data_IF_473635399524
#
_entry.id   IF_473635399524
#
_cell.length_a   1.000
_cell.length_b   1.000
_cell.length_c   1.000
_cell.angle_alpha   90.00
_cell.angle_beta   90.00
_cell.angle_gamma   90.00
#
_symmetry.space_group_name_H-M   'P 1'
#
loop_
_entity.id
_entity.type
_entity.pdbx_description
1 polymer ?
#
# COMPACT_ATOMS: atom_id res chain seq x y z
N UNK A 1 9.59 -16.79 28.87
CA UNK A 1 9.41 -15.17 28.66
C UNK A 1 10.72 -14.74 28.48
N UNK A 2 10.94 -14.34 27.21
CA UNK A 2 11.99 -13.25 26.40
C UNK A 2 11.96 -12.13 27.32
N UNK A 3 12.88 -11.85 28.45
CA UNK A 3 13.28 -10.54 28.66
C UNK A 3 13.45 -9.53 27.65
N UNK A 4 12.78 -8.51 27.27
CA UNK A 4 12.42 -7.86 26.23
C UNK A 4 13.83 -6.55 27.19
N UNK A 5 14.62 -6.89 26.76
CA UNK A 5 15.95 -5.59 27.58
C UNK A 5 16.06 -4.62 26.61
N UNK A 6 15.18 -3.34 27.30
CA UNK A 6 15.23 -1.70 26.06
C UNK A 6 16.39 -1.79 26.28
N UNK A 7 17.15 -1.30 25.30
CA UNK A 7 18.56 -0.74 25.02
C UNK A 7 19.01 -0.01 25.57
N UNK A 8 20.07 0.71 26.63
CA UNK A 8 19.75 1.74 27.42
C UNK A 8 19.79 2.83 26.27
N UNK A 9 19.09 4.19 26.86
CA UNK A 9 18.84 5.30 26.19
C UNK A 9 20.27 5.75 26.20
N UNK A 10 20.49 6.25 25.09
CA UNK A 10 21.91 6.50 24.60
C UNK A 10 21.56 8.60 24.79
N UNK A 11 23.06 8.60 24.84
CA UNK A 11 23.07 10.61 25.08
C UNK A 11 22.69 11.07 23.38
N UNK A 12 21.88 12.67 23.75
CA UNK A 12 21.16 12.86 22.95
C UNK A 12 22.34 13.69 22.30
N UNK A 13 23.52 14.08 22.66
CA UNK A 13 24.46 14.96 22.08
C UNK A 13 25.25 14.10 21.14
N UNK A 14 25.27 12.92 20.99
CA UNK A 14 26.07 11.97 19.73
C UNK A 14 25.06 11.62 18.68
N UNK A 15 23.65 11.74 19.03
CA UNK A 15 22.69 11.59 17.95
C UNK A 15 21.97 12.86 17.26
N UNK A 16 22.22 13.70 17.81
CA UNK A 16 21.68 15.21 17.15
C UNK A 16 23.23 16.06 16.67
N UNK A 17 24.12 16.31 17.50
CA UNK A 17 26.07 17.26 16.90
C UNK A 17 26.21 16.11 15.88
N UNK A 18 26.59 14.40 15.85
CA UNK A 18 27.53 13.79 15.13
C UNK A 18 27.26 13.77 13.92
N UNK A 19 28.09 14.86 13.05
CA UNK A 19 27.88 15.13 11.67
C UNK A 19 28.33 14.35 10.88
N UNK A 20 28.16 13.05 11.07
CA UNK A 20 29.18 12.29 9.83
C UNK A 20 28.58 10.20 9.96
N UNK A 21 27.21 10.58 10.08
CA UNK A 21 26.46 8.58 9.52
C UNK A 21 25.61 8.78 8.13
N UNK A 22 24.86 9.72 8.03
CA UNK A 22 24.34 9.92 6.32
C UNK A 22 24.79 10.14 5.80
N UNK A 23 26.37 9.78 4.95
CA UNK A 23 27.18 9.43 3.91
C UNK A 23 26.23 9.40 2.86
N UNK A 24 26.03 10.26 1.94
CA UNK A 24 25.51 10.09 0.49
C UNK A 24 25.61 9.04 -0.02
N UNK A 25 24.93 8.29 -0.62
CA UNK A 25 24.96 7.06 -1.19
C UNK A 25 26.49 6.66 -2.34
N UNK A 26 27.48 5.79 -2.04
CA UNK A 26 28.31 5.66 -3.11
C UNK A 26 27.89 4.65 -4.31
N UNK A 27 27.14 5.23 -5.38
CA UNK A 27 27.14 4.99 -6.54
C UNK A 27 27.36 2.94 -6.92
N UNK A 28 28.95 2.52 -6.29
CA UNK A 28 29.19 1.55 -6.60
C UNK A 28 29.35 -0.05 -5.84
N UNK A 29 28.71 0.49 -4.50
CA UNK A 29 28.36 -0.67 -3.30
C UNK A 29 27.26 -0.16 -2.67
N UNK A 30 25.98 -0.11 -3.34
CA UNK A 30 24.63 0.24 -2.50
C UNK A 30 24.54 -0.82 -1.05
N UNK A 31 24.98 -1.94 -1.07
CA UNK A 31 25.28 -2.81 -0.38
C UNK A 31 26.27 -2.13 1.15
N UNK A 32 27.30 -2.19 1.09
CA UNK A 32 27.67 -0.93 1.95
C UNK A 32 27.01 -0.06 2.71
N UNK A 33 26.77 0.76 2.21
CA UNK A 33 25.54 2.37 2.52
C UNK A 33 24.44 1.12 3.33
N UNK A 34 23.47 0.42 2.93
CA UNK A 34 22.35 0.05 3.61
C UNK A 34 22.79 -1.01 4.90
N UNK A 35 24.19 -1.26 5.12
CA UNK A 35 24.72 -1.84 5.84
C UNK A 35 24.88 -0.64 6.89
N UNK A 36 25.45 0.44 6.85
CA UNK A 36 25.75 1.30 7.96
C UNK A 36 24.55 2.19 7.84
N UNK A 37 23.58 2.25 7.15
CA UNK A 37 22.45 2.41 7.70
C UNK A 37 21.56 1.70 8.49
N UNK A 38 21.62 0.33 8.01
CA UNK A 38 20.89 -0.09 9.22
C UNK A 38 21.71 -0.59 10.98
N UNK A 39 22.62 -0.38 10.63
CA UNK A 39 23.62 -1.04 12.15
C UNK A 39 23.39 0.80 12.65
N UNK A 40 23.29 2.23 11.50
CA UNK A 40 22.95 3.11 12.50
C UNK A 40 21.15 3.37 13.09
N UNK A 41 20.44 2.52 12.31
CA UNK A 41 18.60 2.47 13.24
C UNK A 41 18.66 1.63 14.01
N UNK A 42 19.66 0.67 13.67
CA UNK A 42 19.53 -0.33 15.37
C UNK A 42 20.70 0.41 16.30
N UNK A 43 21.23 0.90 16.14
CA UNK A 43 22.01 1.76 17.33
C UNK A 43 21.54 2.83 17.90
N UNK A 44 20.33 3.71 17.21
CA UNK A 44 19.83 4.92 17.56
C UNK A 44 18.15 4.18 18.01
N UNK A 45 17.86 2.47 17.89
CA UNK A 45 16.31 2.36 17.92
C UNK A 45 15.55 3.29 18.93
N UNK A 46 16.33 3.33 20.21
CA UNK A 46 15.38 3.92 21.60
C UNK A 46 15.21 5.23 21.13
N UNK A 47 16.56 5.62 20.65
CA UNK A 47 16.26 7.64 20.57
C UNK A 47 15.38 8.18 19.74
N UNK A 48 15.02 6.97 18.24
CA UNK A 48 13.48 7.71 17.34
C UNK A 48 12.59 7.45 17.77
N UNK A 49 12.50 6.05 18.93
CA UNK A 49 11.20 5.98 19.82
C UNK A 49 10.53 7.25 20.49
N UNK A 50 11.83 7.45 21.22
CA UNK A 50 11.31 8.96 22.70
C UNK A 50 11.48 10.21 21.40
N UNK A 51 12.01 10.36 20.40
CA UNK A 51 11.87 11.54 19.23
C UNK A 51 10.17 11.30 19.17
N UNK A 52 9.94 10.27 18.44
CA UNK A 52 8.65 10.01 17.87
C UNK A 52 7.15 10.58 19.15
N UNK A 53 7.79 9.93 20.40
CA UNK A 53 6.86 10.22 20.95
C UNK A 53 6.54 11.30 21.96
N UNK A 54 7.81 12.18 21.62
CA UNK A 54 7.56 13.83 22.04
C UNK A 54 7.13 14.60 20.62
N UNK A 55 7.59 13.87 19.72
CA UNK A 55 6.74 15.24 18.60
C UNK A 55 5.14 14.40 18.65
N UNK A 56 4.67 13.05 18.80
CA UNK A 56 3.10 12.42 19.45
C UNK A 56 2.48 13.38 20.52
N UNK A 57 3.27 13.26 21.70
CA UNK A 57 2.81 14.32 22.52
C UNK A 57 2.82 15.67 22.45
N UNK A 58 3.56 16.45 21.88
CA UNK A 58 3.53 18.02 21.35
C UNK A 58 2.18 18.10 20.46
N UNK A 59 2.24 17.47 19.30
CA UNK A 59 0.93 17.04 18.60
C UNK A 59 -0.74 17.22 19.35
N UNK A 60 -0.29 16.05 20.27
CA UNK A 60 -1.93 15.69 20.69
C UNK A 60 -2.02 16.81 22.06
N UNK A 61 -0.98 17.73 22.35
CA UNK A 61 -0.77 18.64 23.53
C UNK A 61 -1.74 20.00 22.55
N UNK A 62 -1.39 20.04 21.40
CA UNK A 62 -1.87 21.61 19.84
C UNK A 62 -3.61 20.87 19.95
N UNK A 63 -3.46 19.65 18.90
CA UNK A 63 -5.01 18.90 19.29
C UNK A 63 -5.26 17.19 19.24
N UNK A 64 -5.62 17.15 19.91
CA UNK A 64 -5.59 15.93 20.77
C UNK A 64 -7.07 14.88 19.49
N UNK A 65 -7.49 15.43 19.52
CA UNK A 65 -8.76 14.74 18.10
C UNK A 65 -8.50 14.23 17.17
N UNK A 66 -7.37 15.50 16.61
CA UNK A 66 -6.91 15.03 15.39
C UNK A 66 -5.64 14.24 15.33
N UNK A 67 -4.72 14.33 16.28
CA UNK A 67 -3.64 13.68 16.70
C UNK A 67 -4.43 12.31 16.30
N UNK A 68 -5.14 12.30 17.47
CA UNK A 68 -5.64 10.07 17.70
C UNK A 68 -6.57 9.63 16.25
N UNK A 69 -6.71 10.75 15.50
CA UNK A 69 -7.42 10.23 13.95
C UNK A 69 -6.47 10.31 13.22
N UNK A 70 -5.35 10.78 13.38
CA UNK A 70 -4.14 10.68 12.38
C UNK A 70 -2.93 9.39 12.51
N UNK A 71 -3.16 9.37 14.02
CA UNK A 71 -2.23 7.71 14.54
C UNK A 71 -3.01 6.49 14.39
N UNK A 72 -4.59 6.27 14.38
CA UNK A 72 -5.45 5.41 13.88
C UNK A 72 -5.39 5.13 12.28
N UNK A 73 -5.30 6.10 11.62
CA UNK A 73 -5.02 5.88 10.21
C UNK A 73 -3.54 5.26 9.51
N UNK A 74 -2.77 5.63 10.27
CA UNK A 74 -1.54 5.10 10.65
C UNK A 74 -0.78 3.77 10.75
N UNK A 75 -2.07 3.39 12.17
CA UNK A 75 -1.71 2.16 12.66
C UNK A 75 -2.95 1.02 11.83
N UNK A 76 -3.72 1.68 11.14
CA UNK A 76 -4.45 0.62 9.79
C UNK A 76 -3.84 0.73 8.96
N UNK A 77 -3.06 1.43 8.25
CA UNK A 77 -2.23 1.28 7.10
C UNK A 77 -0.94 0.16 7.37
N UNK A 78 -0.15 0.48 8.40
CA UNK A 78 1.01 -0.29 8.81
C UNK A 78 0.09 -1.47 9.28
N UNK A 79 -0.62 -1.69 9.85
CA UNK A 79 -1.73 -3.12 9.86
C UNK A 79 -2.15 -3.65 8.41
N UNK A 80 -2.32 -3.12 7.02
CA UNK A 80 -2.76 -3.21 5.77
C UNK A 80 -0.82 -3.64 5.03
N UNK A 81 0.07 -3.08 5.14
CA UNK A 81 1.15 -3.22 4.91
C UNK A 81 1.80 -5.04 5.48
N UNK A 82 1.71 -4.22 7.07
CA UNK A 82 1.95 -5.99 7.60
C UNK A 82 1.42 -7.14 6.87
N UNK A 83 -0.01 -6.90 6.58
CA UNK A 83 -0.92 -8.14 6.34
C UNK A 83 -0.21 -8.49 5.04
N UNK A 84 -0.25 -7.03 4.44
CA UNK A 84 0.20 -7.78 2.36
C UNK A 84 1.28 -8.11 2.76
N UNK A 85 2.88 -7.69 3.80
CA UNK A 85 3.86 -8.61 3.40
C UNK A 85 3.94 -10.02 3.98
N UNK A 86 2.79 -10.16 4.91
CA UNK A 86 3.00 -11.69 5.64
C UNK A 86 1.73 -12.29 4.36
N UNK A 87 0.88 -11.68 3.61
CA UNK A 87 0.31 -12.49 2.52
C UNK A 87 1.15 -12.72 1.26
N UNK A 88 2.64 -11.95 1.00
CA UNK A 88 3.50 -12.06 -0.14
C UNK A 88 4.56 -13.09 0.47
N UNK A 89 4.90 -13.41 1.99
CA UNK A 89 5.27 -14.22 2.52
C UNK A 89 4.62 -15.74 2.48
N UNK A 90 3.18 -15.85 2.84
CA UNK A 90 2.03 -16.85 2.53
C UNK A 90 1.87 -16.81 1.11
N UNK A 91 2.13 -16.25 -0.23
CA UNK A 91 1.99 -16.22 -1.43
C UNK A 91 3.13 -17.06 -2.15
N UNK A 92 4.53 -17.00 -1.42
CA UNK A 92 5.86 -17.30 -1.99
C UNK A 92 5.57 -18.96 -1.74
N UNK A 93 5.21 -19.11 0.30
CA UNK A 93 4.91 -20.56 -0.01
C UNK A 93 3.79 -21.19 -0.51
N UNK A 94 2.43 -20.32 -0.68
CA UNK A 94 1.66 -20.96 -1.37
C UNK A 94 2.01 -21.89 -3.42
N UNK A 95 3.05 -21.03 -3.69
CA UNK A 95 3.71 -21.08 -5.32
C UNK A 95 4.48 -22.05 -4.67
N UNK A 96 4.87 -22.81 -3.58
CA UNK A 96 5.56 -24.03 -3.56
C UNK A 96 5.05 -24.88 -3.29
N UNK A 97 3.99 -24.96 -2.05
CA UNK A 97 3.05 -26.26 -2.20
C UNK A 97 2.28 -26.89 -2.99
N UNK A 98 1.98 -25.50 -3.81
CA UNK A 98 0.89 -26.20 -5.00
C UNK A 98 0.29 -25.11 -5.93
N UNK A 99 1.51 -25.23 -7.39
CA UNK A 99 1.76 -24.49 -7.95
C UNK A 99 0.44 -24.67 -9.62
N UNK A 100 0.12 -25.71 -9.30
CA UNK A 100 -1.55 -26.31 -9.67
C UNK A 100 -2.53 -25.28 -9.23
N UNK A 101 -2.67 -24.99 -7.68
CA UNK A 101 -3.61 -24.04 -7.50
C UNK A 101 -3.78 -22.68 -7.23
N UNK A 102 -2.06 -22.15 -7.60
CA UNK A 102 -2.03 -21.07 -8.48
C UNK A 102 -2.44 -20.58 -9.41
N UNK A 103 -1.91 -21.79 -10.25
CA UNK A 103 -2.39 -21.64 -11.93
C UNK A 103 -3.51 -21.95 -11.85
N UNK A 104 -4.77 -22.53 -11.18
CA UNK A 104 -6.32 -22.85 -11.38
C UNK A 104 -6.68 -21.28 -10.98
N UNK A 105 -5.58 -21.03 -9.82
CA UNK A 105 -6.61 -19.55 -9.56
C UNK A 105 -6.30 -17.98 -10.49
N UNK A 106 -5.52 -18.29 -11.16
CA UNK A 106 -4.81 -17.46 -12.04
C UNK A 106 -5.58 -17.47 -13.41
N UNK A 107 -6.18 -18.72 -13.77
CA UNK A 107 -6.79 -19.57 -14.23
C UNK A 107 -8.46 -18.83 -14.17
N UNK A 108 -8.98 -19.37 -13.21
CA UNK A 108 -10.34 -18.89 -12.50
C UNK A 108 -10.91 -17.41 -12.99
N UNK A 109 -9.47 -16.55 -12.38
CA UNK A 109 -9.70 -15.34 -12.62
C UNK A 109 -9.71 -14.25 -14.40
N UNK A 110 -9.08 -15.41 -14.82
CA UNK A 110 -8.64 -15.31 -16.30
C UNK A 110 -9.96 -15.67 -16.78
N UNK A 111 -10.38 -16.47 -16.73
CA UNK A 111 -12.04 -17.42 -17.27
C UNK A 111 -13.39 -16.29 -16.63
N UNK A 112 -13.22 -15.46 -15.59
CA UNK A 112 -14.48 -14.72 -14.96
C UNK A 112 -14.11 -13.26 -15.79
N UNK A 113 -12.75 -13.04 -16.01
CA UNK A 113 -12.39 -11.78 -16.94
C UNK A 113 -13.23 -11.83 -18.17
N UNK A 114 -12.67 -13.14 -18.67
CA UNK A 114 -13.31 -13.61 -20.50
C UNK A 114 -14.94 -13.57 -20.50
N UNK A 115 -15.64 -14.26 -19.22
CA UNK A 115 -16.95 -13.96 -18.73
C UNK A 115 -17.09 -12.80 -18.92
N UNK A 116 -17.12 -11.83 -17.98
CA UNK A 116 -17.27 -10.58 -18.14
C UNK A 116 -17.27 -10.06 -19.53
N UNK A 117 -16.35 -10.27 -20.16
CA UNK A 117 -16.13 -9.28 -21.41
C UNK A 117 -17.11 -10.42 -22.54
N UNK A 118 -17.26 -11.15 -22.04
CA UNK A 118 -18.16 -12.02 -23.24
C UNK A 118 -19.68 -11.33 -22.79
N UNK A 119 -20.14 -11.36 -21.84
CA UNK A 119 -21.40 -10.84 -21.07
C UNK A 119 -21.51 -9.34 -21.76
N UNK A 120 -20.54 -8.25 -21.73
CA UNK A 120 -20.45 -7.12 -21.64
C UNK A 120 -20.92 -7.04 -23.21
N UNK A 121 -19.61 -7.73 -24.56
CA UNK A 121 -19.76 -7.98 -26.25
C UNK A 121 -21.55 -8.26 -25.80
N UNK A 122 -21.89 -9.05 -25.40
CA UNK A 122 -23.40 -9.94 -25.53
C UNK A 122 -24.32 -8.94 -25.01
N UNK A 123 -24.57 -8.49 -24.24
CA UNK A 123 -24.89 -6.84 -23.98
C UNK A 123 -25.05 -5.50 -24.63
N UNK A 124 -23.82 -5.36 -25.18
CA UNK A 124 -23.81 -4.48 -26.23
C UNK A 124 -24.17 -5.08 -27.87
N UNK A 125 -23.95 -6.32 -28.12
CA UNK A 125 -24.52 -7.01 -29.58
C UNK A 125 -26.24 -7.48 -29.20
N UNK A 126 -26.42 -7.49 -27.90
CA UNK A 126 -28.16 -7.76 -27.91
C UNK A 126 -28.86 -5.92 -28.44
N UNK A 127 -28.16 -4.94 -28.65
CA UNK A 127 -28.48 -3.87 -28.28
C UNK A 127 -29.04 -3.31 -27.22
N UNK A 128 -28.73 -3.46 -26.05
CA UNK A 128 -29.40 -2.98 -24.43
C UNK A 128 -28.50 -1.95 -23.89
N UNK A 129 -28.11 -1.21 -25.10
CA UNK A 129 -27.42 0.14 -24.53
C UNK A 129 -27.98 0.91 -26.11
N UNK A 130 -29.81 0.78 -26.09
CA UNK A 130 -30.30 2.00 -26.73
C UNK A 130 -29.75 2.77 -25.81
N UNK A 131 -29.59 3.87 -26.33
CA UNK A 131 -28.35 4.81 -25.28
C UNK A 131 -29.91 5.84 -25.12
N UNK A 132 -30.12 6.04 -23.49
CA UNK A 132 -31.86 6.85 -23.13
C UNK A 132 -32.07 7.64 -24.17
N UNK A 133 -31.14 8.32 -24.90
CA UNK A 133 -31.46 9.24 -25.77
C UNK A 133 -31.97 9.13 -27.35
N UNK A 134 -31.29 8.02 -27.66
CA UNK A 134 -32.28 7.63 -28.79
C UNK A 134 -33.52 6.85 -28.26
N UNK A 135 -34.11 6.46 -27.43
CA UNK A 135 -35.36 6.16 -26.96
C UNK A 135 -36.57 7.02 -26.94
N UNK A 136 -35.36 8.29 -26.08
CA UNK A 136 -35.64 9.64 -26.22
C UNK A 136 -36.19 10.28 -27.30
N UNK A 137 -35.28 10.50 -28.13
CA UNK A 137 -35.26 10.81 -29.70
C UNK A 137 -36.61 10.62 -30.71
N UNK A 138 -36.86 8.76 -30.22
CA UNK A 138 -37.85 8.17 -30.59
C UNK A 138 -39.50 8.36 -30.23
N UNK A 139 -39.44 8.81 -29.22
CA UNK A 139 -40.55 9.00 -28.52
C UNK A 139 -41.36 10.85 -28.81
N UNK A 140 -39.59 11.45 -28.98
CA UNK A 140 -40.61 12.98 -29.48
C UNK A 140 -40.36 13.01 -30.64
N UNK A 141 -40.56 11.81 -31.48
CA UNK A 141 -40.79 11.96 -33.39
C UNK A 141 -39.87 12.79 -33.99
N UNK A 142 -38.95 12.73 -33.93
CA UNK A 142 -38.04 12.97 -34.83
C UNK A 142 -37.50 12.24 -35.63
N UNK A 143 -37.97 11.75 -36.86
CA UNK A 143 -37.71 11.02 -38.06
C UNK A 143 -36.52 11.48 -38.44
N UNK A 144 -35.43 11.61 -39.14
CA UNK A 144 -34.84 10.51 -40.21
C UNK A 144 -34.51 12.24 -41.44
N UNK A 145 -33.64 12.86 -40.65
CA UNK A 145 -33.36 13.65 -41.55
C UNK A 145 -31.72 14.09 -41.09
N UNK A 146 -30.89 13.09 -41.83
CA UNK A 146 -29.44 13.11 -41.52
C UNK A 146 -28.97 12.07 -42.89
N UNK A 147 -28.37 12.30 -44.02
CA UNK A 147 -27.51 11.51 -44.80
C UNK A 147 -28.30 11.19 -45.98
N UNK A 148 -28.11 11.80 -46.99
CA UNK A 148 -28.49 11.27 -48.77
C UNK A 148 -28.08 9.82 -48.91
#
# INVERSE_FOLDING_TARGET
MSEVRLPPLRALDDFVLGSARLAAPDPCDPQRWCHRVINNLLYYQTNYLVCFGFGLALAGYVRPLHTLLSALVVAVALGVLVWAAESRAAMRRCRRSHPAACLAAVLAVGLLRNLKNKLENKIESIGLKRTPMGLLLEALGQEQEAGS
#
